data_IF_656218231339
#
_entry.id   IF_656218231339
#
_cell.length_a   1.000
_cell.length_b   1.000
_cell.length_c   1.000
_cell.angle_alpha   90.00
_cell.angle_beta   90.00
_cell.angle_gamma   90.00
#
_symmetry.space_group_name_H-M   'P 1'
#
loop_
_entity.id
_entity.type
_entity.pdbx_description
1 polymer ?
#
# COMPACT_ATOMS: atom_id res chain seq x y z
N UNK A 1 36.53 -13.12 -26.26
CA UNK A 1 36.82 -11.66 -25.64
C UNK A 1 35.37 -10.84 -26.52
N UNK A 2 34.50 -10.52 -25.68
CA UNK A 2 33.39 -9.58 -26.11
C UNK A 2 32.71 -9.53 -24.65
N UNK A 3 33.16 -9.04 -23.53
CA UNK A 3 31.93 -8.67 -22.70
C UNK A 3 30.94 -7.91 -22.85
N UNK A 4 29.93 -8.01 -22.26
CA UNK A 4 28.76 -7.30 -22.66
C UNK A 4 28.42 -7.64 -20.45
N UNK A 5 29.01 -7.10 -20.02
CA UNK A 5 28.60 -6.78 -18.56
C UNK A 5 27.35 -5.46 -19.06
N UNK A 6 25.93 -5.93 -18.45
CA UNK A 6 25.17 -4.49 -18.42
C UNK A 6 25.18 -4.31 -17.11
N UNK A 7 26.29 -3.04 -16.85
CA UNK A 7 26.27 -1.86 -16.59
C UNK A 7 25.16 -1.35 -16.32
N UNK A 8 24.40 -1.39 -15.00
CA UNK A 8 23.44 -0.81 -14.54
C UNK A 8 24.12 0.18 -14.22
N UNK A 9 23.96 1.28 -15.04
CA UNK A 9 24.66 2.92 -15.08
C UNK A 9 23.74 3.03 -13.44
N UNK A 10 24.17 3.45 -12.22
CA UNK A 10 23.39 4.34 -11.22
C UNK A 10 23.95 5.31 -11.45
N UNK A 11 22.69 5.93 -12.15
CA UNK A 11 22.90 7.72 -12.19
C UNK A 11 22.83 8.20 -10.41
N UNK A 12 24.32 8.90 -10.38
CA UNK A 12 24.63 9.46 -9.16
C UNK A 12 23.15 10.95 -9.23
N UNK A 13 21.94 10.54 -9.10
CA UNK A 13 20.67 11.43 -9.91
C UNK A 13 19.32 11.38 -9.11
N UNK A 14 19.07 12.35 -8.64
CA UNK A 14 17.83 11.83 -8.14
C UNK A 14 16.67 10.69 -8.88
N UNK A 15 16.63 10.02 -7.34
CA UNK A 15 15.54 8.94 -7.81
C UNK A 15 14.18 9.51 -9.37
N UNK A 16 13.99 8.45 -9.79
CA UNK A 16 12.47 8.56 -10.59
C UNK A 16 11.57 8.45 -10.33
N UNK A 17 10.65 9.46 -10.62
CA UNK A 17 9.42 9.25 -10.11
C UNK A 17 8.67 7.39 -10.14
N UNK A 18 9.63 6.58 -10.58
CA UNK A 18 8.66 5.63 -10.70
C UNK A 18 9.61 4.56 -9.48
N UNK A 19 10.97 4.71 -9.82
CA UNK A 19 11.67 4.66 -8.67
C UNK A 19 11.37 4.78 -7.14
N UNK A 20 10.98 5.99 -6.95
CA UNK A 20 10.59 6.88 -5.38
C UNK A 20 9.35 5.77 -5.33
N UNK A 21 8.03 5.53 -6.38
CA UNK A 21 7.28 4.86 -5.92
C UNK A 21 6.99 3.78 -5.68
N UNK A 22 8.31 2.69 -6.45
CA UNK A 22 8.59 1.24 -6.07
C UNK A 22 8.82 1.36 -4.58
N UNK A 23 10.10 2.17 -4.21
CA UNK A 23 10.53 2.19 -3.44
C UNK A 23 10.03 2.48 -2.21
N UNK A 24 9.07 3.42 -2.07
CA UNK A 24 8.10 3.96 -0.97
C UNK A 24 6.80 2.87 -0.81
N UNK A 25 6.12 2.80 -2.36
CA UNK A 25 4.96 1.43 -1.86
C UNK A 25 5.62 -0.01 -0.95
N UNK A 26 6.54 -0.63 -1.66
CA UNK A 26 7.10 -1.48 -1.13
C UNK A 26 7.65 -1.32 0.44
N UNK A 27 8.00 -0.71 0.80
CA UNK A 27 8.71 -0.36 2.05
C UNK A 27 7.26 0.01 3.08
N UNK A 28 6.15 0.89 2.38
CA UNK A 28 5.01 0.79 3.04
C UNK A 28 4.08 -0.05 3.18
N UNK A 29 3.99 -1.20 2.34
CA UNK A 29 3.13 -2.15 2.46
C UNK A 29 4.00 -2.96 2.91
N UNK A 30 5.26 -3.59 2.91
CA UNK A 30 5.90 -4.30 4.09
C UNK A 30 5.28 -3.90 5.57
N UNK A 31 5.60 -2.98 6.33
CA UNK A 31 5.21 -2.20 7.09
C UNK A 31 3.77 -2.61 7.57
N UNK A 32 3.10 -2.24 6.31
CA UNK A 32 1.74 -2.57 7.07
C UNK A 32 1.43 -4.14 7.59
N UNK A 33 1.88 -4.92 6.77
CA UNK A 33 1.78 -6.72 6.81
C UNK A 33 2.44 -7.09 7.84
N UNK A 34 3.50 -6.22 8.18
CA UNK A 34 4.36 -6.79 9.45
C UNK A 34 3.12 -6.62 10.80
N UNK A 35 2.83 -4.95 11.00
CA UNK A 35 1.78 -4.58 11.53
C UNK A 35 0.42 -5.56 12.07
N UNK A 36 -0.06 -5.98 10.84
CA UNK A 36 -0.78 -7.10 11.03
C UNK A 36 -0.44 -8.59 11.55
N UNK A 37 0.54 -8.86 11.23
CA UNK A 37 0.92 -9.83 11.59
C UNK A 37 1.29 -10.02 13.05
N UNK A 38 2.13 -8.39 13.71
CA UNK A 38 2.33 -8.21 14.90
C UNK A 38 0.67 -8.10 15.72
N UNK A 39 -0.19 -7.65 15.11
CA UNK A 39 -1.78 -7.28 15.47
C UNK A 39 -2.48 -8.81 15.68
N UNK A 40 -2.26 -10.00 15.28
CA UNK A 40 -2.24 -11.06 15.35
C UNK A 40 -1.97 -11.84 16.41
N UNK A 41 -1.02 -11.25 16.61
CA UNK A 41 -0.16 -12.19 18.00
C UNK A 41 -0.92 -11.89 19.26
N UNK A 42 -1.65 -11.02 19.08
CA UNK A 42 -3.26 -10.24 20.37
C UNK A 42 -3.91 -11.36 20.29
N UNK A 43 -4.49 -12.35 19.09
CA UNK A 43 -5.48 -13.42 19.08
C UNK A 43 -5.01 -14.21 20.56
N UNK A 44 -4.21 -14.58 20.98
CA UNK A 44 -3.61 -15.34 22.27
C UNK A 44 -4.79 -14.86 23.37
N UNK A 45 -5.65 -15.78 23.80
CA UNK A 45 -6.51 -15.56 24.69
C UNK A 45 -5.81 -16.05 26.04
N UNK A 46 -5.07 -16.69 25.99
CA UNK A 46 -3.90 -16.92 27.77
C UNK A 46 -3.11 -16.04 28.27
N UNK A 47 -3.43 -15.12 26.85
CA UNK A 47 -1.92 -13.33 27.46
C UNK A 47 -3.06 -12.49 27.21
N UNK A 48 -4.53 -11.99 26.23
CA UNK A 48 -5.34 -11.55 26.15
C UNK A 48 -6.74 -11.32 26.58
N UNK A 49 -7.40 -10.30 27.60
CA UNK A 49 -8.98 -10.69 27.37
C UNK A 49 -9.30 -9.58 26.30
N UNK A 50 -10.16 -9.68 25.44
CA UNK A 50 -10.60 -9.58 24.53
C UNK A 50 -11.95 -9.69 23.91
N UNK A 51 -12.85 -9.38 23.52
CA UNK A 51 -14.67 -9.87 22.72
C UNK A 51 -14.45 -9.83 21.60
N UNK A 52 -15.51 -10.61 21.16
CA UNK A 52 -15.84 -10.39 19.28
C UNK A 52 -15.81 -9.07 18.85
N UNK A 53 -16.39 -8.21 19.65
CA UNK A 53 -16.94 -6.80 19.85
C UNK A 53 -15.77 -5.95 19.21
N UNK A 54 -14.33 -6.04 20.13
CA UNK A 54 -13.30 -5.68 19.82
C UNK A 54 -12.65 -5.84 18.62
N UNK A 55 -12.81 -7.51 18.56
CA UNK A 55 -12.15 -7.99 17.16
C UNK A 55 -13.08 -7.21 15.35
N UNK A 56 -14.28 -7.12 15.63
CA UNK A 56 -15.02 -6.34 14.92
C UNK A 56 -14.67 -4.85 14.88
N UNK A 57 -14.62 -4.14 15.76
CA UNK A 57 -14.11 -2.99 15.32
C UNK A 57 -12.81 -2.68 14.94
N UNK A 58 -11.91 -3.65 15.51
CA UNK A 58 -10.55 -3.16 14.95
C UNK A 58 -10.57 -3.34 13.47
N UNK A 59 -10.92 -4.80 12.98
CA UNK A 59 -10.91 -5.42 11.62
C UNK A 59 -11.89 -4.04 10.67
N UNK A 60 -13.40 -3.36 11.52
CA UNK A 60 -14.19 -2.62 10.71
C UNK A 60 -12.80 -1.23 9.93
N UNK A 61 -12.13 -0.99 11.49
CA UNK A 61 -11.74 0.06 11.14
C UNK A 61 -10.32 0.06 10.05
N UNK A 62 -9.51 -1.37 10.40
CA UNK A 62 -8.88 -1.60 8.76
C UNK A 62 -9.16 -1.51 7.42
N UNK A 63 -10.32 -2.02 7.49
CA UNK A 63 -10.82 -2.32 6.29
C UNK A 63 -11.64 -1.13 5.41
N UNK A 64 -11.69 -0.08 6.32
CA UNK A 64 -12.37 1.27 5.77
C UNK A 64 -10.80 1.91 5.20
N UNK A 65 -10.23 1.85 6.27
CA UNK A 65 -8.63 2.72 5.82
C UNK A 65 -8.39 2.17 4.39
N UNK A 66 -8.35 0.59 4.02
CA UNK A 66 -7.51 0.11 3.13
C UNK A 66 -8.99 0.75 2.05
N UNK A 67 -10.17 0.83 1.89
CA UNK A 67 -11.35 0.95 0.91
C UNK A 67 -10.93 2.54 0.74
N UNK A 68 -10.78 3.32 1.35
CA UNK A 68 -10.58 4.75 1.49
C UNK A 68 -8.67 4.70 0.63
N UNK A 69 -7.98 4.49 1.21
CA UNK A 69 -6.71 4.14 0.35
C UNK A 69 -6.99 3.74 -1.21
N UNK A 70 -7.57 2.59 -1.19
CA UNK A 70 -7.65 1.71 -2.54
C UNK A 70 -8.48 2.96 -3.46
N UNK A 71 -9.18 3.52 -2.79
CA UNK A 71 -10.03 5.21 -3.62
C UNK A 71 -8.85 5.96 -4.32
N UNK A 72 -7.97 6.43 -3.57
CA UNK A 72 -7.28 7.35 -3.90
C UNK A 72 -6.62 7.30 -5.31
N UNK A 73 -6.35 5.56 -5.63
CA UNK A 73 -5.51 5.12 -6.54
C UNK A 73 -6.39 5.59 -7.58
N UNK A 74 -7.80 4.86 -7.79
CA UNK A 74 -9.23 4.82 -8.59
C UNK A 74 -9.64 6.20 -8.76
N UNK A 75 -9.13 6.94 -8.24
CA UNK A 75 -9.21 8.59 -9.03
C UNK A 75 -8.69 9.13 -9.38
N UNK A 76 -7.76 8.65 -9.75
CA UNK A 76 -6.34 8.83 -10.78
C UNK A 76 -6.90 8.42 -12.38
N UNK A 77 -7.31 7.12 -12.65
CA UNK A 77 -8.11 7.30 -13.84
C UNK A 77 -9.39 8.08 -14.44
N UNK A 78 -10.15 8.49 -13.38
CA UNK A 78 -11.38 9.12 -14.17
C UNK A 78 -11.29 10.40 -14.15
N UNK A 79 -10.47 11.35 -14.58
CA UNK A 79 -9.71 12.43 -15.12
C UNK A 79 -10.13 12.43 -16.71
N UNK A 80 -10.80 11.75 -17.61
CA UNK A 80 -12.03 12.10 -18.94
C UNK A 80 -12.51 13.16 -18.14
N UNK A 81 -12.82 13.91 -19.02
CA UNK A 81 -13.41 14.95 -18.80
C UNK A 81 -14.93 14.59 -19.72
N UNK A 82 -16.08 14.27 -18.41
CA UNK A 82 -17.38 14.22 -18.84
C UNK A 82 -17.54 15.59 -19.88
N UNK A 83 -17.41 16.13 -20.76
CA UNK A 83 -17.53 16.54 -21.50
C UNK A 83 -19.04 16.39 -21.86
N UNK A 84 -19.96 17.06 -21.23
CA UNK A 84 -21.27 16.87 -21.76
C UNK A 84 -21.27 17.70 -22.92
N UNK A 85 -22.28 17.31 -23.79
CA UNK A 85 -23.03 17.69 -25.19
C UNK A 85 -24.37 16.96 -25.48
N UNK A 86 -25.19 18.39 -25.59
CA UNK A 86 -26.54 18.44 -26.11
C UNK A 86 -26.89 18.03 -27.69
N UNK A 87 -26.11 17.71 -28.06
CA UNK A 87 -25.98 16.90 -29.19
C UNK A 87 -26.30 15.70 -29.60
#
# INVERSE_FOLDING_TARGET
MKIKDDVVVKNEGKETKREKFVRLAEARTNKILNMLQLLGNCANTNTYDYTQKDVEKIFAAIESEVKETKKKFNKMENKKEDRFTLE
#
